data_IF_949651433991
#
_entry.id   IF_949651433991
#
_cell.length_a   1.000
_cell.length_b   1.000
_cell.length_c   1.000
_cell.angle_alpha   90.00
_cell.angle_beta   90.00
_cell.angle_gamma   90.00
#
_symmetry.space_group_name_H-M   'P 1'
#
loop_
_entity.id
_entity.type
_entity.pdbx_description
1 polymer ?
#
# COMPACT_ATOMS: atom_id res chain seq x y z
N UNK A 1 -16.58 7.52 -15.89
CA UNK A 1 -16.28 9.31 -16.20
C UNK A 1 -17.35 9.90 -15.65
N UNK A 2 -17.68 10.56 -14.66
CA UNK A 2 -18.77 11.82 -14.80
C UNK A 2 -18.00 12.76 -13.44
N UNK A 3 -18.29 14.18 -13.24
CA UNK A 3 -17.76 15.23 -12.48
C UNK A 3 -18.33 14.85 -10.62
N UNK A 4 -17.56 15.34 -9.83
CA UNK A 4 -17.82 15.36 -8.96
C UNK A 4 -16.95 16.12 -8.14
N UNK A 5 -17.66 16.72 -7.21
CA UNK A 5 -17.60 17.61 -5.73
C UNK A 5 -16.84 16.92 -4.74
N UNK A 6 -15.65 17.12 -3.90
CA UNK A 6 -15.33 16.64 -3.02
C UNK A 6 -14.81 17.78 -1.94
N UNK A 7 -14.65 17.12 -0.48
CA UNK A 7 -14.11 18.06 0.75
C UNK A 7 -13.01 17.05 1.27
N UNK A 8 -11.79 17.90 1.60
CA UNK A 8 -10.73 17.63 1.54
C UNK A 8 -10.42 18.01 2.55
N UNK A 9 -9.35 17.22 3.99
CA UNK A 9 -8.86 18.14 4.84
C UNK A 9 -7.00 17.22 4.03
N UNK A 10 -6.25 18.29 4.44
CA UNK A 10 -4.63 17.92 4.25
C UNK A 10 -3.87 17.87 5.33
N UNK A 11 -3.21 16.72 6.04
CA UNK A 11 -2.49 16.53 7.30
C UNK A 11 -1.16 16.48 6.75
N UNK A 12 -0.17 17.05 6.92
CA UNK A 12 1.71 16.96 6.78
C UNK A 12 1.64 16.25 8.06
N UNK A 13 2.60 14.63 8.18
CA UNK A 13 3.06 13.95 9.16
C UNK A 13 4.51 13.68 8.72
N UNK A 14 5.13 14.98 9.39
CA UNK A 14 6.84 15.27 9.20
C UNK A 14 7.48 13.90 9.04
N UNK A 15 8.40 13.76 8.38
CA UNK A 15 9.61 12.23 7.91
C UNK A 15 10.20 12.19 8.97
N UNK A 16 10.49 13.29 10.26
CA UNK A 16 10.98 12.96 11.43
C UNK A 16 9.72 12.22 12.69
N UNK A 17 8.26 12.03 12.64
CA UNK A 17 7.55 12.07 13.15
C UNK A 17 7.03 10.54 12.84
N UNK A 18 7.08 9.82 12.00
CA UNK A 18 7.17 8.35 11.27
C UNK A 18 7.74 7.54 11.71
N UNK A 19 9.11 7.66 12.62
CA UNK A 19 9.67 6.37 12.95
C UNK A 19 8.53 5.91 14.25
N UNK A 20 8.30 4.38 14.10
CA UNK A 20 7.43 3.87 15.35
C UNK A 20 6.12 4.04 15.32
N UNK A 21 5.57 4.47 13.84
CA UNK A 21 4.24 4.59 13.52
C UNK A 21 3.59 3.75 12.83
N UNK A 22 2.23 3.62 12.20
CA UNK A 22 1.99 2.87 11.46
C UNK A 22 1.92 3.44 10.26
N UNK A 23 2.39 4.66 10.02
CA UNK A 23 3.37 5.37 8.71
C UNK A 23 4.72 5.15 8.43
N UNK A 24 5.26 4.26 9.22
CA UNK A 24 6.85 3.98 9.12
C UNK A 24 7.37 3.13 8.28
N UNK A 25 7.88 3.36 7.27
CA UNK A 25 8.34 3.09 5.87
C UNK A 25 7.47 3.30 4.76
N UNK A 26 5.96 3.91 4.60
CA UNK A 26 5.61 4.04 3.71
C UNK A 26 5.93 4.90 2.39
N UNK A 27 5.91 4.24 1.26
CA UNK A 27 6.09 5.03 0.26
C UNK A 27 5.97 4.58 -0.75
N UNK A 28 4.33 4.10 -0.98
CA UNK A 28 3.52 3.66 -1.60
C UNK A 28 2.22 4.40 -1.10
N UNK A 29 0.87 4.55 -1.76
CA UNK A 29 -0.30 5.22 -2.21
C UNK A 29 -1.12 4.20 -0.60
N UNK A 30 -1.24 4.54 0.48
CA UNK A 30 -1.75 3.36 1.32
C UNK A 30 -3.03 4.17 1.10
N UNK A 31 -4.14 3.49 1.55
CA UNK A 31 -5.44 4.03 1.95
C UNK A 31 -5.96 3.24 3.18
N UNK A 32 -6.90 3.79 4.33
CA UNK A 32 -7.70 3.56 5.38
C UNK A 32 -8.96 3.78 5.36
N UNK A 33 -9.95 3.29 6.25
CA UNK A 33 -11.12 3.24 6.20
C UNK A 33 -11.26 2.72 7.79
N UNK A 34 -12.56 2.52 8.18
CA UNK A 34 -12.90 2.32 9.80
C UNK A 34 -12.55 0.75 10.02
N UNK A 35 -12.57 0.11 8.57
CA UNK A 35 -12.56 -1.51 8.87
C UNK A 35 -11.15 -2.20 8.36
N UNK A 36 -10.85 -1.49 7.62
CA UNK A 36 -9.58 -1.89 6.37
C UNK A 36 -8.44 -1.09 5.99
N UNK A 37 -6.96 -1.60 6.06
CA UNK A 37 -6.04 -1.05 5.35
C UNK A 37 -5.94 -1.56 3.77
N UNK A 38 -5.70 -0.87 3.48
CA UNK A 38 -5.61 -0.95 1.55
C UNK A 38 -4.50 -0.55 0.68
N UNK A 39 -3.73 -1.49 0.80
CA UNK A 39 -1.78 -1.51 -0.11
C UNK A 39 -2.00 -1.46 -1.40
N UNK A 40 -1.91 -0.34 -2.27
CA UNK A 40 -1.45 -0.18 -3.55
C UNK A 40 -0.41 -1.32 -3.84
N UNK A 41 -0.13 -2.01 -4.88
CA UNK A 41 0.71 -2.85 -6.08
C UNK A 41 0.73 -2.73 -7.49
N UNK A 42 1.37 -2.24 -7.98
CA UNK A 42 1.94 -1.55 -9.71
C UNK A 42 2.00 -3.14 -10.13
N UNK A 43 2.66 -3.02 -11.55
CA UNK A 43 3.77 -3.71 -12.24
C UNK A 43 4.88 -3.08 -11.58
N UNK A 44 5.11 -1.94 -11.38
CA UNK A 44 6.55 -1.49 -11.18
C UNK A 44 5.86 -0.81 -9.83
N UNK A 45 6.80 -0.99 -8.56
CA UNK A 45 6.47 0.35 -7.51
C UNK A 45 6.83 1.46 -8.23
N UNK A 46 7.79 1.69 -8.46
CA UNK A 46 7.69 3.41 -9.25
C UNK A 46 8.22 2.89 -10.66
N UNK A 47 7.44 3.06 -11.61
CA UNK A 47 7.97 3.11 -12.93
C UNK A 47 8.94 4.19 -13.50
N UNK A 48 8.77 5.18 -12.76
CA UNK A 48 9.47 6.31 -13.33
C UNK A 48 11.09 5.73 -13.02
N UNK A 49 11.61 5.59 -11.86
CA UNK A 49 12.87 5.28 -11.22
C UNK A 49 12.81 4.06 -12.25
N UNK A 50 12.30 3.34 -12.30
CA UNK A 50 12.99 1.48 -12.63
C UNK A 50 12.52 1.34 -14.04
N UNK A 51 12.37 2.05 -15.25
CA UNK A 51 12.12 2.09 -16.87
C UNK A 51 13.23 3.53 -17.10
N UNK A 52 13.42 4.83 -16.30
CA UNK A 52 14.25 5.10 -17.06
C UNK A 52 13.86 6.82 -17.63
N UNK A 53 13.98 7.44 -18.59
CA UNK A 53 13.85 8.70 -19.23
C UNK A 53 12.36 7.67 -20.31
N UNK A 54 12.66 6.60 -20.49
CA UNK A 54 11.54 6.24 -21.63
C UNK A 54 10.20 5.53 -20.83
N UNK A 55 10.19 5.48 -19.66
CA UNK A 55 9.04 5.14 -18.62
C UNK A 55 7.78 5.15 -19.14
N UNK A 56 7.20 6.45 -19.33
CA UNK A 56 6.05 6.71 -19.62
C UNK A 56 5.77 6.00 -21.18
N UNK A 57 6.58 5.69 -22.34
CA UNK A 57 6.09 5.10 -23.11
C UNK A 57 6.30 3.24 -22.95
N UNK A 58 7.50 2.83 -21.77
CA UNK A 58 7.80 1.57 -22.34
C UNK A 58 6.65 1.08 -21.45
N UNK A 59 6.00 1.95 -20.13
CA UNK A 59 5.21 1.04 -19.03
C UNK A 59 4.08 -0.20 -19.51
N UNK A 60 3.75 1.02 -21.08
CA UNK A 60 2.36 0.37 -21.45
C UNK A 60 2.96 -1.24 -22.61
N UNK A 61 3.83 -1.60 -22.92
CA UNK A 61 4.46 -2.71 -23.32
C UNK A 61 4.91 -3.30 -22.23
N UNK A 62 5.03 -3.32 -21.12
CA UNK A 62 5.53 -4.14 -19.68
C UNK A 62 4.31 -4.81 -18.87
N UNK A 63 3.00 -4.13 -19.10
CA UNK A 63 2.13 -4.18 -17.96
C UNK A 63 1.30 -5.73 -17.49
N UNK A 64 1.62 -6.05 -16.40
CA UNK A 64 1.67 -7.61 -15.95
C UNK A 64 0.72 -7.23 -14.67
N UNK A 65 0.13 -8.52 -14.11
CA UNK A 65 -0.18 -8.60 -12.77
C UNK A 65 0.30 -9.35 -12.23
N UNK A 66 1.22 -10.05 -12.26
CA UNK A 66 1.65 -10.99 -11.47
C UNK A 66 2.96 -10.47 -11.13
N UNK A 67 3.70 -8.96 -11.12
CA UNK A 67 4.33 -8.08 -10.37
C UNK A 67 3.84 -7.74 -9.73
N UNK A 68 2.40 -7.17 -10.63
CA UNK A 68 1.36 -5.89 -9.10
C UNK A 68 1.28 -6.26 -7.97
N UNK A 69 0.87 -8.31 -8.29
CA UNK A 69 0.37 -9.19 -7.28
C UNK A 69 1.47 -8.91 -5.92
N UNK A 70 2.72 -9.43 -6.92
CA UNK A 70 3.79 -9.52 -5.65
C UNK A 70 4.44 -8.53 -5.48
N UNK A 71 4.34 -6.75 -5.64
CA UNK A 71 4.57 -5.51 -5.46
C UNK A 71 3.61 -5.55 -3.65
N UNK A 72 2.12 -5.62 -4.06
CA UNK A 72 1.28 -5.55 -3.25
C UNK A 72 1.39 -6.63 -2.31
N UNK A 73 1.52 -7.66 -2.35
CA UNK A 73 2.40 -8.25 -1.20
C UNK A 73 3.20 -8.29 -0.57
N UNK A 74 4.39 -7.56 -1.16
CA UNK A 74 5.89 -7.02 -0.27
C UNK A 74 4.98 -5.96 0.54
N UNK A 75 4.66 -5.17 -0.31
CA UNK A 75 4.41 -3.79 0.47
C UNK A 75 3.28 -3.84 1.98
N UNK A 76 2.32 -5.09 1.88
CA UNK A 76 1.05 -5.63 2.96
C UNK A 76 2.56 -6.46 3.86
N UNK A 77 3.28 -7.42 3.68
CA UNK A 77 4.05 -7.78 4.48
C UNK A 77 5.32 -6.73 5.14
N UNK A 78 5.61 -5.50 4.46
CA UNK A 78 6.38 -4.69 4.85
C UNK A 78 5.10 -3.64 5.86
N UNK A 79 4.19 -4.00 5.49
CA UNK A 79 3.14 -2.79 6.32
C UNK A 79 2.73 -3.33 7.79
N UNK A 80 2.95 -4.70 7.51
CA UNK A 80 2.72 -5.86 8.82
C UNK A 80 3.97 -5.12 9.69
N UNK A 81 5.13 -5.36 9.14
CA UNK A 81 6.46 -5.80 9.81
C UNK A 81 6.39 -4.23 10.26
N UNK A 82 5.87 -3.82 9.89
CA UNK A 82 6.55 -2.09 10.41
C UNK A 82 5.38 -1.83 11.10
N UNK A 83 4.18 -1.65 10.87
CA UNK A 83 3.11 -1.19 11.50
C UNK A 83 2.28 -2.05 12.67
N UNK A 84 2.79 -3.17 12.46
CA UNK A 84 2.11 -4.25 13.75
C UNK A 84 3.30 -5.00 14.39
N UNK A 85 4.70 -4.94 14.09
CA UNK A 85 5.35 -5.16 14.50
C UNK A 85 5.41 -6.80 14.18
N UNK A 86 5.38 -7.33 13.38
CA UNK A 86 5.33 -8.91 12.89
C UNK A 86 6.69 -9.39 12.60
N UNK A 87 7.15 -10.46 12.70
CA UNK A 87 8.23 -11.05 11.98
C UNK A 87 7.74 -10.94 10.72
N UNK A 88 8.73 -11.34 9.56
CA UNK A 88 8.26 -11.80 8.39
C UNK A 88 7.93 -12.95 7.82
N UNK A 89 7.42 -13.70 8.93
CA UNK A 89 6.82 -15.19 8.57
C UNK A 89 5.50 -15.40 9.76
N UNK A 90 5.64 -14.36 10.26
CA UNK A 90 4.15 -13.93 10.67
C UNK A 90 3.34 -13.35 9.48
N UNK A 91 3.92 -11.95 8.79
CA UNK A 91 3.05 -11.83 8.08
C UNK A 91 3.01 -12.60 6.67
N UNK A 92 3.59 -13.15 6.45
CA UNK A 92 3.61 -13.73 5.19
C UNK A 92 2.63 -14.73 5.80
N UNK A 93 2.33 -15.56 7.10
CA UNK A 93 1.22 -16.22 7.39
C UNK A 93 0.12 -15.60 6.97
N UNK A 94 0.24 -14.39 8.12
CA UNK A 94 -1.29 -13.84 8.19
C UNK A 94 -1.93 -13.36 6.94
N UNK A 95 -1.22 -12.77 5.58
CA UNK A 95 -1.53 -12.57 4.58
C UNK A 95 -2.05 -13.44 3.79
N UNK A 96 -1.46 -14.81 3.72
CA UNK A 96 -1.89 -15.63 2.83
C UNK A 96 -3.62 -16.14 3.74
N UNK A 97 -3.76 -15.86 4.72
CA UNK A 97 -5.26 -16.56 5.65
C UNK A 97 -6.22 -15.26 5.87
N UNK A 98 -5.48 -14.45 6.04
CA UNK A 98 -6.73 -12.86 6.13
C UNK A 98 -6.58 -11.52 5.49
N UNK A 99 -5.79 -11.64 4.42
CA UNK A 99 -5.95 -10.74 3.28
C UNK A 99 -6.31 -11.06 2.29
N UNK A 100 -7.54 -10.41 2.04
CA UNK A 100 -7.81 -10.15 0.35
C UNK A 100 -7.13 -9.57 -0.76
N UNK A 101 -6.82 -10.39 -2.07
CA UNK A 101 -6.33 -9.63 -2.76
C UNK A 101 -7.13 -9.14 -4.17
N UNK A 102 -7.31 -7.95 -4.82
CA UNK A 102 -7.97 -7.91 -5.93
C UNK A 102 -7.54 -6.88 -6.95
N UNK A 103 -7.65 -7.12 -8.12
CA UNK A 103 -7.62 -6.27 -9.45
C UNK A 103 -8.24 -5.00 -9.53
N UNK A 104 -7.38 -3.89 -9.05
CA UNK A 104 -7.52 -2.58 -9.18
C UNK A 104 -7.77 -2.14 -10.44
N UNK A 105 -7.10 -1.54 -11.62
CA UNK A 105 -7.17 -1.56 -13.20
C UNK A 105 -6.55 -2.40 -13.81
N UNK A 106 -6.48 -2.90 -15.07
CA UNK A 106 -5.73 -3.17 -16.29
C UNK A 106 -5.27 -2.33 -17.51
N UNK A 107 -5.51 -1.08 -17.00
CA UNK A 107 -5.95 -0.02 -18.44
C UNK A 107 -4.73 1.21 -18.07
N UNK A 108 -4.29 1.17 -17.47
CA UNK A 108 -3.50 2.48 -17.10
C UNK A 108 -2.13 2.47 -17.63
N UNK A 109 -1.34 1.30 -18.17
CA UNK A 109 -0.36 0.72 -17.99
C UNK A 109 0.52 0.35 -17.00
N UNK A 110 0.78 0.98 -15.92
CA UNK A 110 1.21 0.00 -14.74
C UNK A 110 -0.07 -0.48 -13.81
N UNK A 111 -0.80 -1.54 -14.39
CA UNK A 111 -1.47 -2.10 -13.74
C UNK A 111 -1.71 -2.32 -12.35
N UNK A 112 -2.30 -2.14 -11.55
CA UNK A 112 -2.92 -1.87 -10.06
C UNK A 112 -3.49 -3.22 -9.55
N UNK A 113 -2.62 -4.27 -8.49
CA UNK A 113 -3.43 -5.04 -7.49
C UNK A 113 -3.46 -4.28 -6.27
N UNK A 114 -4.29 -4.61 -5.34
CA UNK A 114 -4.68 -4.01 -4.19
C UNK A 114 -4.33 -4.89 -3.01
N UNK A 115 -3.92 -5.47 -1.77
CA UNK A 115 -4.58 -6.00 -0.91
C UNK A 115 -4.94 -5.28 0.35
N UNK A 116 -6.04 -5.85 0.87
CA UNK A 116 -7.12 -5.63 1.79
C UNK A 116 -6.87 -6.28 2.97
N UNK A 117 -6.67 -5.47 4.08
CA UNK A 117 -6.61 -5.81 5.39
C UNK A 117 -7.13 -4.99 6.63
N UNK A 118 -8.34 -6.71 7.00
CA UNK A 118 -9.08 -6.03 8.16
C UNK A 118 -8.41 -5.38 9.35
N UNK A 119 -9.53 -4.63 10.28
CA UNK A 119 -8.64 -3.90 11.15
C UNK A 119 -9.07 -5.17 12.30
N UNK A 120 -10.22 -5.82 12.17
CA UNK A 120 -10.52 -6.57 12.98
C UNK A 120 -9.75 -7.93 13.23
N UNK A 121 -8.92 -7.70 13.06
CA UNK A 121 -8.09 -9.02 12.94
C UNK A 121 -6.77 -8.32 14.59
N UNK A 122 -6.41 -7.05 14.11
CA UNK A 122 -5.58 -6.81 15.44
C UNK A 122 -6.04 -5.88 16.69
N UNK A 123 -6.06 -6.03 18.00
CA UNK A 123 -6.48 -5.69 19.14
C UNK A 123 -5.46 -3.80 18.91
N UNK A 124 -5.90 -2.99 19.39
CA UNK A 124 -5.51 -1.48 19.27
C UNK A 124 -3.97 -1.23 19.89
N UNK A 125 -3.27 -2.57 21.07
CA UNK A 125 -2.31 -2.38 21.46
C UNK A 125 -0.95 -3.35 20.22
N UNK A 126 -1.87 -4.27 19.33
CA UNK A 126 -0.80 -4.30 18.63
C UNK A 126 -0.68 -3.29 17.48
N UNK A 127 -1.35 -2.43 17.04
CA UNK A 127 -1.29 -1.26 15.81
C UNK A 127 -0.35 -0.47 16.73
N UNK A 128 1.06 0.23 16.08
CA UNK A 128 1.23 0.99 16.14
C UNK A 128 0.71 2.08 15.93
N UNK A 129 0.50 3.36 16.69
CA UNK A 129 0.03 4.64 16.76
C UNK A 129 0.00 5.07 15.54
N UNK A 130 -0.63 6.38 14.93
CA UNK A 130 -0.61 7.43 14.00
C UNK A 130 0.06 8.45 14.28
N UNK A 131 0.91 9.01 13.45
CA UNK A 131 2.08 10.32 13.61
C UNK A 131 1.02 11.46 14.65
N UNK A 132 1.08 12.21 15.26
CA UNK A 132 0.41 13.45 16.34
C UNK A 132 0.21 14.39 14.74
N UNK A 133 -1.09 14.13 14.95
CA UNK A 133 -1.39 15.56 14.25
C UNK A 133 -1.00 16.83 14.54
N UNK A 134 -0.52 17.77 13.79
CA UNK A 134 0.29 19.16 14.38
C UNK A 134 -0.86 20.26 14.14
#
# INVERSE_FOLDING_TARGET
ETSITGTFQFILHKQADLKGTILEGINYPLLETPDAWIVHGFTFPNYLAELGEEAQTKIYELSSLDPALKDSSTKLRDFLMNGMNLSEDEAYSLITVGADFAITQVVDGNWGVHGILPKAMFEDAEVKPMPDAL
#
